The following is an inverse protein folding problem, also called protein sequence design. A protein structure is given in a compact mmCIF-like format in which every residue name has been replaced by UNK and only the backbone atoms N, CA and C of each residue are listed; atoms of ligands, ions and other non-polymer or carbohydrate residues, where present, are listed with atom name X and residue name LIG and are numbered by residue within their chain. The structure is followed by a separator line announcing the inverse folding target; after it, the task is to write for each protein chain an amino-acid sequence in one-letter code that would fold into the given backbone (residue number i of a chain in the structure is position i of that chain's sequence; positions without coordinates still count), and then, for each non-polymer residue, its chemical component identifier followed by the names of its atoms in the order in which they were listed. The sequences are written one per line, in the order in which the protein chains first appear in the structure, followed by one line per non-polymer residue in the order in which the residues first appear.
data_IF_390504615210
#
_entry.id   IF_390504615210
#
_cell.length_a   1.000
_cell.length_b   1.000
_cell.length_c   1.000
_cell.angle_alpha   90.00
_cell.angle_beta   90.00
_cell.angle_gamma   90.00
#
_symmetry.space_group_name_H-M   'P 1'
#
loop_
_entity.id
_entity.type
_entity.pdbx_description
1 polymer ?
#
# COMPACT_ATOMS: atom_id res chain seq x y z
N UNK A 1 -15.83 -10.36 -12.59
CA UNK A 1 -14.34 -9.87 -13.24
C UNK A 1 -15.00 -8.33 -12.31
N UNK A 2 -13.53 -8.06 -11.51
CA UNK A 2 -13.78 -6.84 -11.06
C UNK A 2 -13.49 -5.87 -12.23
N UNK A 3 -13.95 -4.98 -12.24
CA UNK A 3 -14.01 -3.68 -13.29
C UNK A 3 -12.64 -2.91 -12.99
N UNK A 4 -12.25 -2.39 -14.26
CA UNK A 4 -11.16 -1.31 -14.51
C UNK A 4 -10.65 -0.76 -13.87
N UNK A 5 -11.99 -0.32 -13.14
CA UNK A 5 -12.10 0.93 -12.27
C UNK A 5 -11.49 0.46 -10.32
N UNK A 6 -12.11 -1.09 -10.29
CA UNK A 6 -11.63 -1.38 -9.09
C UNK A 6 -10.15 -1.52 -9.23
N UNK A 7 -9.31 -1.69 -10.15
CA UNK A 7 -7.72 -2.00 -10.11
C UNK A 7 -7.02 -0.87 -10.07
N UNK A 8 -7.53 0.41 -11.04
CA UNK A 8 -7.29 1.66 -10.78
C UNK A 8 -7.09 2.29 -9.63
N UNK A 9 -7.97 1.95 -9.29
CA UNK A 9 -8.23 2.58 -7.70
C UNK A 9 -7.41 1.52 -6.42
N UNK A 10 -7.37 0.56 -6.78
CA UNK A 10 -6.23 -0.01 -6.29
C UNK A 10 -4.74 0.91 -6.20
N UNK A 11 -4.62 0.90 -7.79
CA UNK A 11 -3.21 0.91 -7.82
C UNK A 11 -2.45 2.67 -7.14
N UNK A 12 -2.79 3.33 -6.92
CA UNK A 12 -2.96 4.44 -5.62
C UNK A 12 -3.01 3.95 -4.13
N UNK A 13 -3.13 3.26 -3.61
CA UNK A 13 -3.19 2.38 -2.48
C UNK A 13 -1.63 2.19 -2.30
N UNK A 14 -1.74 0.90 -3.37
CA UNK A 14 -0.20 0.07 -3.31
C UNK A 14 1.15 0.79 -3.58
N UNK A 15 0.85 2.01 -4.95
CA UNK A 15 2.11 3.23 -4.82
C UNK A 15 2.51 3.47 -3.68
N UNK A 16 1.47 4.14 -2.97
CA UNK A 16 1.54 5.11 -1.90
C UNK A 16 2.30 4.16 -0.69
N UNK A 17 1.16 2.62 -0.29
CA UNK A 17 1.94 2.03 0.86
C UNK A 17 3.06 1.60 0.32
N UNK A 18 3.87 1.28 -0.54
CA UNK A 18 5.11 0.84 -1.26
C UNK A 18 6.25 1.99 -0.95
N UNK A 19 5.92 3.12 -1.41
CA UNK A 19 6.75 4.18 -1.21
C UNK A 19 6.88 4.72 0.36
N UNK A 20 5.72 4.38 1.17
CA UNK A 20 6.22 4.76 2.28
C UNK A 20 7.00 3.36 3.28
N UNK A 21 6.56 2.36 2.97
CA UNK A 21 7.09 0.77 3.27
C UNK A 21 8.52 1.20 3.08
N UNK A 22 8.96 1.24 1.38
CA UNK A 22 10.10 1.05 1.29
C UNK A 22 11.10 2.05 2.06
N UNK A 23 10.57 3.21 2.15
CA UNK A 23 11.21 4.74 2.59
C UNK A 23 11.77 4.41 3.91
N UNK A 24 10.61 3.72 4.69
CA UNK A 24 10.73 3.25 6.65
C UNK A 24 11.51 2.16 6.71
N UNK A 25 11.57 1.42 6.31
CA UNK A 25 12.22 -0.01 5.43
C UNK A 25 13.93 0.50 5.55
N UNK A 26 14.13 1.54 4.60
CA UNK A 26 15.80 1.78 4.41
C UNK A 26 16.05 2.33 5.03
N UNK A 27 15.55 3.97 5.86
CA UNK A 27 15.38 4.67 6.82
C UNK A 27 15.56 4.49 8.31
N UNK A 28 14.46 3.57 8.61
CA UNK A 28 14.35 3.22 10.06
C UNK A 28 14.91 1.87 10.31
N UNK A 29 14.65 1.08 9.50
CA UNK A 29 15.01 -0.35 9.91
C UNK A 29 15.94 -1.57 9.45
N UNK A 30 17.15 -0.33 8.94
CA UNK A 30 18.32 -0.81 7.32
C UNK A 30 17.61 -1.77 6.85
N UNK A 31 16.86 -1.82 6.39
CA UNK A 31 16.03 -3.76 5.42
C UNK A 31 15.18 -3.34 4.66
N UNK A 32 15.50 -3.74 4.00
CA UNK A 32 14.33 -3.29 2.63
C UNK A 32 13.37 -4.62 2.84
N UNK A 33 13.95 -5.93 3.20
CA UNK A 33 12.37 -6.93 3.34
C UNK A 33 11.51 -6.36 4.06
N UNK A 34 11.84 -6.20 5.03
CA UNK A 34 11.22 -5.33 6.58
C UNK A 34 10.50 -4.58 6.04
N UNK A 35 10.89 -3.52 4.83
CA UNK A 35 10.59 -2.17 4.11
C UNK A 35 9.62 -2.79 3.54
N UNK A 36 8.99 -3.51 2.26
CA UNK A 36 8.36 -4.29 1.76
C UNK A 36 7.43 -4.91 2.57
N UNK A 37 7.38 -5.30 3.96
CA UNK A 37 6.59 -5.96 4.60
C UNK A 37 5.48 -4.61 5.27
N UNK A 38 6.15 -3.58 5.93
CA UNK A 38 5.75 -2.35 6.26
C UNK A 38 4.77 -1.68 5.27
N UNK A 39 5.37 -1.45 3.78
CA UNK A 39 4.98 -0.95 2.42
C UNK A 39 3.15 -2.11 2.20
N UNK A 40 3.42 -3.31 2.01
CA UNK A 40 2.18 -3.99 1.74
C UNK A 40 1.02 -4.25 3.16
N UNK A 41 1.44 -3.37 4.37
CA UNK A 41 0.57 -3.53 5.68
C UNK A 41 -0.03 -2.26 5.44
N UNK A 42 0.80 -1.18 4.81
CA UNK A 42 0.02 -0.09 4.74
C UNK A 42 -0.60 0.59 3.54
N UNK A 43 -0.21 -0.60 2.36
CA UNK A 43 -1.23 -0.78 1.25
C UNK A 43 -2.66 -1.38 1.65
N UNK A 44 -2.21 -2.72 2.54
CA UNK A 44 -3.55 -3.48 2.96
C UNK A 44 -4.65 -2.47 4.01
N UNK A 45 -4.12 -1.51 4.73
CA UNK A 45 -4.89 -0.14 5.76
C UNK A 45 -5.40 0.80 4.40
N UNK A 46 -4.67 1.22 3.56
CA UNK A 46 -5.48 2.02 2.95
C UNK A 46 -6.29 1.80 1.78
N UNK A 47 -6.33 0.53 1.19
CA UNK A 47 -7.53 -0.49 0.23
C UNK A 47 -8.32 -1.01 1.45
N UNK A 48 -8.53 -1.39 2.82
CA UNK A 48 -9.07 -1.16 3.47
C UNK A 48 -9.92 0.45 3.83
N UNK A 49 -9.23 1.11 3.90
CA UNK A 49 -10.21 3.11 4.55
C UNK A 49 -10.86 3.12 2.88
N UNK A 50 -10.13 2.79 1.30
CA UNK A 50 -11.08 2.71 0.26
C UNK A 50 -12.31 2.48 0.53
N UNK A 51 -12.32 1.11 0.95
CA UNK A 51 -13.38 -0.01 0.82
C UNK A 51 -14.72 0.76 1.45
N UNK A 52 -14.01 1.83 2.73
CA UNK A 52 -15.13 2.44 3.83
C UNK A 52 -15.45 3.42 3.42
N UNK A 53 -14.87 4.45 2.61
CA UNK A 53 -14.81 5.85 1.97
C UNK A 53 -15.45 5.95 0.97
N UNK A 54 -15.05 4.41 0.21
CA UNK A 54 -15.70 4.88 -1.41
C UNK A 54 -16.33 3.28 -1.43
N UNK A 55 -17.95 3.04 -1.16
CA UNK A 55 -18.73 2.36 -1.34
C UNK A 55 -19.17 1.64 -3.00
#
# INVERSE_FOLDING_TARGET
MPSDTDIEGLALPFIIGMAVGLALGRTALDSILLGVVVGLACFGLLAWGRQQLVP
#
